data_IF_498318341079
#
_entry.id   IF_498318341079
#
_cell.length_a   1.000
_cell.length_b   1.000
_cell.length_c   1.000
_cell.angle_alpha   90.00
_cell.angle_beta   90.00
_cell.angle_gamma   90.00
#
_symmetry.space_group_name_H-M   'P 1'
#
loop_
_entity.id
_entity.type
_entity.pdbx_description
1 polymer ?
#
# COMPACT_ATOMS: atom_id res chain seq x y z
N UNK A 1 -30.35 -21.50 15.78
CA UNK A 1 -30.07 -21.04 14.44
C UNK A 1 -28.65 -20.41 13.80
N UNK A 2 -28.27 -19.44 14.90
CA UNK A 2 -26.91 -18.71 14.31
C UNK A 2 -25.61 -19.54 14.41
N UNK A 3 -24.99 -20.18 15.26
CA UNK A 3 -24.24 -20.80 15.90
C UNK A 3 -23.49 -21.89 15.08
N UNK A 4 -24.28 -22.83 15.03
CA UNK A 4 -24.02 -23.73 13.94
C UNK A 4 -23.81 -23.49 12.68
N UNK A 5 -24.05 -22.63 11.99
CA UNK A 5 -23.61 -22.32 10.70
C UNK A 5 -22.20 -21.36 10.76
N UNK A 6 -22.04 -20.46 12.14
CA UNK A 6 -21.31 -19.77 11.68
C UNK A 6 -19.25 -21.24 12.07
N UNK A 7 -20.00 -21.88 12.42
CA UNK A 7 -19.35 -23.14 12.98
C UNK A 7 -18.13 -24.21 11.87
N UNK A 8 -19.52 -24.36 11.10
CA UNK A 8 -19.35 -25.30 9.78
C UNK A 8 -18.30 -23.91 8.60
N UNK A 9 -19.18 -22.72 8.63
CA UNK A 9 -18.33 -21.81 7.93
C UNK A 9 -16.83 -21.74 8.16
N UNK A 10 -16.63 -21.39 9.70
CA UNK A 10 -15.80 -21.64 9.86
C UNK A 10 -14.11 -23.24 9.81
N UNK A 11 -15.54 -23.53 9.67
CA UNK A 11 -14.33 -25.20 9.15
C UNK A 11 -14.43 -25.38 7.79
N UNK A 12 -15.44 -25.00 6.82
CA UNK A 12 -15.22 -24.88 5.84
C UNK A 12 -13.43 -24.11 5.38
N UNK A 13 -13.46 -22.72 5.48
CA UNK A 13 -12.77 -21.98 5.48
C UNK A 13 -10.99 -22.88 6.01
N UNK A 14 -11.21 -23.30 6.51
CA UNK A 14 -9.94 -24.36 7.57
C UNK A 14 -9.35 -25.24 7.27
N UNK A 15 -10.81 -25.92 6.28
CA UNK A 15 -10.23 -27.10 5.47
C UNK A 15 -9.63 -26.33 3.89
N UNK A 16 -10.33 -25.40 3.35
CA UNK A 16 -9.98 -24.84 2.06
C UNK A 16 -8.78 -24.61 2.52
N UNK A 17 -8.33 -23.59 2.99
CA UNK A 17 -6.85 -23.17 3.44
C UNK A 17 -5.65 -24.43 3.25
N UNK A 18 -5.99 -25.32 4.52
CA UNK A 18 -5.17 -26.44 4.51
C UNK A 18 -5.06 -27.29 3.19
N UNK A 19 -6.00 -27.37 2.20
CA UNK A 19 -5.81 -27.84 1.08
C UNK A 19 -4.99 -26.74 0.09
N UNK A 20 -5.21 -25.55 0.30
CA UNK A 20 -3.98 -24.78 -0.74
C UNK A 20 -2.82 -24.45 0.13
N UNK A 21 -2.55 -24.93 1.33
CA UNK A 21 -1.16 -24.84 1.62
C UNK A 21 -0.31 -26.56 1.22
N UNK A 22 -1.27 -26.92 1.14
CA UNK A 22 -0.64 -28.80 0.75
C UNK A 22 -0.82 -28.62 -0.83
N UNK A 23 -1.50 -27.87 -1.45
CA UNK A 23 -1.47 -27.94 -2.50
C UNK A 23 -0.26 -26.94 -3.33
N UNK A 24 0.30 -25.97 -2.65
CA UNK A 24 1.18 -25.33 -3.02
C UNK A 24 2.76 -25.26 -2.49
N UNK A 25 2.59 -25.41 -1.21
CA UNK A 25 3.84 -25.95 -0.67
C UNK A 25 4.30 -27.61 -0.50
N UNK A 26 3.17 -28.41 -0.95
CA UNK A 26 3.41 -29.51 -0.46
C UNK A 26 4.10 -30.16 0.75
N UNK A 27 3.24 -29.87 1.56
CA UNK A 27 3.46 -29.52 2.96
C UNK A 27 1.85 -29.86 3.67
N UNK A 28 2.21 -30.56 4.98
CA UNK A 28 1.16 -30.77 5.14
C UNK A 28 1.23 -30.21 6.64
N UNK A 29 0.23 -29.30 7.06
CA UNK A 29 0.19 -28.64 8.44
C UNK A 29 0.35 -29.91 9.51
N UNK A 30 -0.63 -30.42 9.36
CA UNK A 30 -0.88 -32.02 10.85
C UNK A 30 0.35 -32.19 11.08
N UNK A 31 1.41 -32.53 10.07
CA UNK A 31 2.69 -33.86 9.81
C UNK A 31 3.02 -33.11 11.19
N UNK A 32 3.38 -34.08 12.44
CA UNK A 32 4.31 -33.91 13.40
C UNK A 32 5.84 -33.52 12.89
N UNK A 33 6.65 -32.79 12.83
CA UNK A 33 7.59 -32.21 12.70
C UNK A 33 8.35 -30.90 13.02
N UNK A 34 9.35 -30.64 12.48
CA UNK A 34 10.09 -29.34 12.54
C UNK A 34 11.00 -28.92 11.12
N UNK A 35 10.86 -29.71 10.05
CA UNK A 35 11.17 -28.84 9.11
C UNK A 35 11.25 -27.93 8.78
N UNK A 36 12.25 -27.12 8.52
CA UNK A 36 12.14 -25.43 7.61
C UNK A 36 10.73 -25.44 6.77
N UNK A 37 10.83 -26.36 5.72
CA UNK A 37 9.50 -26.25 4.77
C UNK A 37 8.21 -26.13 5.68
N UNK A 38 7.85 -27.46 6.60
CA UNK A 38 7.08 -27.83 7.53
C UNK A 38 6.62 -26.35 8.35
N UNK A 39 7.56 -25.85 9.02
CA UNK A 39 7.36 -24.35 10.06
C UNK A 39 6.78 -23.36 8.99
N UNK A 40 7.65 -22.94 7.79
CA UNK A 40 6.74 -22.16 6.90
C UNK A 40 5.46 -22.36 6.42
N UNK A 41 5.07 -23.60 5.95
CA UNK A 41 3.70 -24.08 5.67
C UNK A 41 3.17 -23.53 6.81
N UNK A 42 3.43 -24.15 8.14
CA UNK A 42 2.23 -24.14 9.50
C UNK A 42 2.60 -22.15 9.87
N UNK A 43 3.16 -21.50 9.79
CA UNK A 43 3.42 -19.99 10.13
C UNK A 43 2.86 -19.53 8.89
N UNK A 44 2.24 -19.47 7.84
CA UNK A 44 1.66 -18.78 6.62
C UNK A 44 0.32 -19.35 7.23
N UNK A 45 0.15 -21.23 7.36
CA UNK A 45 -1.31 -21.03 7.43
C UNK A 45 -2.00 -20.26 9.09
N UNK A 46 -1.32 -19.87 10.04
CA UNK A 46 -1.30 -19.29 10.90
C UNK A 46 -1.32 -17.61 11.08
N UNK A 47 -1.19 -17.29 10.30
CA UNK A 47 -1.06 -15.63 9.65
C UNK A 47 -2.18 -15.62 8.78
N UNK A 48 -2.52 -16.35 7.86
CA UNK A 48 -3.87 -16.01 7.04
C UNK A 48 -5.29 -16.70 8.29
N UNK A 49 -5.19 -17.62 8.75
CA UNK A 49 -6.06 -17.85 9.84
C UNK A 49 -6.62 -16.56 10.67
N UNK A 50 -5.43 -16.25 11.23
CA UNK A 50 -5.45 -15.02 12.07
C UNK A 50 -5.74 -13.14 11.52
N UNK A 51 -5.32 -13.34 10.43
CA UNK A 51 -6.02 -11.86 9.66
C UNK A 51 -6.75 -12.09 8.94
N UNK A 52 -7.16 -12.56 8.22
CA UNK A 52 -8.20 -12.91 7.38
C UNK A 52 -9.60 -13.66 8.14
N UNK A 53 -9.56 -14.47 8.69
CA UNK A 53 -10.48 -14.96 9.41
C UNK A 53 -10.75 -14.84 10.55
N UNK A 54 -10.19 -13.89 11.08
CA UNK A 54 -10.13 -13.75 12.50
C UNK A 54 -10.08 -14.43 13.81
N UNK A 55 -9.92 -15.93 13.56
CA UNK A 55 -9.73 -16.78 14.49
C UNK A 55 -8.75 -16.36 15.79
N UNK A 56 -8.78 -16.90 16.76
CA UNK A 56 -8.04 -17.09 18.13
C UNK A 56 -6.81 -18.24 18.06
N UNK A 57 -5.60 -17.66 18.39
CA UNK A 57 -4.70 -18.81 18.97
C UNK A 57 -5.45 -19.97 18.92
N UNK A 58 -5.93 -20.41 19.86
CA UNK A 58 -6.33 -21.19 20.64
C UNK A 58 -7.16 -22.25 19.38
N UNK A 59 -8.22 -21.54 18.56
CA UNK A 59 -8.88 -21.83 17.78
C UNK A 59 -8.21 -22.79 16.73
N UNK A 60 -7.12 -21.93 16.00
CA UNK A 60 -6.43 -22.36 14.73
C UNK A 60 -4.88 -23.65 15.66
N UNK A 61 -4.66 -23.24 17.13
CA UNK A 61 -3.74 -24.23 17.91
C UNK A 61 -4.72 -25.75 17.47
N UNK A 62 -5.84 -25.82 17.90
CA UNK A 62 -7.16 -26.83 17.73
C UNK A 62 -6.88 -27.34 16.47
N UNK A 63 -6.93 -26.74 15.35
CA UNK A 63 -7.32 -27.15 13.87
C UNK A 63 -5.69 -28.06 13.25
N UNK A 64 -4.84 -27.58 13.83
CA UNK A 64 -3.53 -28.38 13.64
C UNK A 64 -2.88 -28.96 14.87
N UNK A 65 -3.68 -29.62 15.93
CA UNK A 65 -2.73 -29.91 17.07
C UNK A 65 -1.74 -29.47 17.73
N UNK A 66 -1.76 -28.28 17.51
CA UNK A 66 -0.61 -27.18 18.57
C UNK A 66 -1.43 -26.38 19.84
N UNK A 67 -0.34 -26.15 20.01
CA UNK A 67 -0.37 -25.22 21.33
C UNK A 67 -0.78 -23.78 20.86
N UNK A 68 -1.58 -22.93 21.42
CA UNK A 68 -1.75 -21.43 21.09
C UNK A 68 -0.53 -20.80 21.19
N UNK A 69 0.42 -20.91 22.13
CA UNK A 69 1.89 -20.50 22.14
C UNK A 69 2.57 -20.51 20.98
N UNK A 70 2.83 -21.35 20.35
CA UNK A 70 3.58 -22.30 18.98
C UNK A 70 2.77 -21.61 17.72
N UNK A 71 1.37 -21.10 17.88
CA UNK A 71 0.43 -20.44 17.02
C UNK A 71 0.64 -18.52 16.85
N UNK A 72 1.24 -18.41 18.09
CA UNK A 72 1.38 -17.12 18.40
C UNK A 72 2.49 -16.51 17.74
N UNK A 73 3.26 -17.53 18.29
CA UNK A 73 5.06 -17.50 17.94
C UNK A 73 4.99 -17.64 16.14
N UNK A 74 4.42 -18.26 15.56
CA UNK A 74 4.40 -18.40 14.14
C UNK A 74 4.16 -17.11 13.70
N UNK A 75 2.90 -17.12 13.99
CA UNK A 75 2.27 -15.46 13.76
C UNK A 75 3.27 -14.57 13.93
N UNK A 76 3.69 -13.97 15.13
CA UNK A 76 4.99 -13.01 14.96
C UNK A 76 5.97 -12.69 14.14
N UNK A 77 6.62 -14.11 13.88
CA UNK A 77 7.59 -14.36 12.66
C UNK A 77 6.95 -14.21 11.75
N UNK A 78 6.02 -14.39 11.19
CA UNK A 78 5.44 -14.27 9.88
C UNK A 78 5.29 -12.94 9.67
N UNK A 79 5.07 -12.28 10.30
CA UNK A 79 4.90 -10.46 10.12
C UNK A 79 6.15 -9.80 9.78
N UNK A 80 7.45 -10.17 10.64
CA UNK A 80 9.18 -9.99 10.14
C UNK A 80 9.57 -10.44 9.22
N UNK A 81 8.95 -12.05 8.35
CA UNK A 81 9.78 -12.62 7.70
C UNK A 81 9.05 -12.20 6.12
N UNK A 82 7.88 -11.44 6.30
CA UNK A 82 7.30 -11.42 5.01
C UNK A 82 8.32 -10.04 4.57
N UNK A 83 8.60 -9.07 5.64
CA UNK A 83 9.69 -8.34 5.45
C UNK A 83 11.05 -8.80 4.70
N UNK A 84 11.31 -8.93 5.41
CA UNK A 84 12.81 -9.26 5.42
C UNK A 84 13.49 -10.40 4.41
N UNK A 85 12.66 -11.72 4.45
CA UNK A 85 12.93 -12.91 3.68
C UNK A 85 11.70 -13.15 2.14
N UNK A 86 12.39 -12.82 1.53
CA UNK A 86 11.86 -12.47 -0.20
C UNK A 86 11.23 -14.02 -0.67
N UNK A 87 12.01 -14.68 -0.64
CA UNK A 87 11.11 -16.06 -0.69
C UNK A 87 10.54 -16.41 0.59
N UNK A 88 10.48 -16.53 1.48
CA UNK A 88 9.13 -16.73 2.23
C UNK A 88 7.93 -15.51 2.21
N UNK A 89 8.30 -14.56 1.52
CA UNK A 89 6.87 -13.73 0.97
C UNK A 89 6.77 -14.14 -0.26
N UNK A 90 7.32 -14.45 -1.23
CA UNK A 90 6.81 -15.62 -1.88
C UNK A 90 5.55 -16.14 -1.98
N UNK A 91 6.39 -17.20 -0.97
CA UNK A 91 5.47 -18.54 -0.67
C UNK A 91 4.32 -17.90 -0.16
N UNK A 92 4.02 -16.89 1.04
CA UNK A 92 2.76 -16.64 1.47
C UNK A 92 1.81 -15.69 0.84
N UNK A 93 2.47 -15.16 -0.44
CA UNK A 93 1.62 -14.31 -1.44
C UNK A 93 1.04 -15.13 -2.47
N UNK A 94 1.29 -16.50 -2.41
CA UNK A 94 1.20 -17.50 -3.70
C UNK A 94 -0.08 -18.11 -2.68
N UNK A 95 0.66 -18.60 -1.59
CA UNK A 95 -0.49 -19.39 -0.87
C UNK A 95 -2.19 -18.16 -0.57
N UNK A 96 -1.79 -17.02 0.15
CA UNK A 96 -2.71 -15.73 0.32
C UNK A 96 -3.81 -15.68 -1.63
N UNK A 97 -2.98 -15.87 -2.26
CA UNK A 97 -3.95 -15.33 -3.33
C UNK A 97 -4.26 -16.70 -3.92
N UNK A 98 -3.92 -17.63 -4.04
CA UNK A 98 -5.01 -19.08 -3.93
C UNK A 98 -6.21 -18.91 -3.64
N UNK A 99 -5.60 -19.06 -1.65
CA UNK A 99 -6.85 -18.83 -0.96
C UNK A 99 -7.47 -17.86 -0.95
N UNK A 100 -7.79 -16.59 -1.41
CA UNK A 100 -8.63 -15.87 -1.36
C UNK A 100 -9.43 -16.06 -2.77
N UNK A 101 -8.74 -16.20 -4.05
CA UNK A 101 -9.29 -16.49 -5.33
C UNK A 101 -10.18 -17.94 -4.95
N UNK A 102 -9.85 -18.88 -4.18
CA UNK A 102 -10.81 -20.22 -3.97
C UNK A 102 -12.10 -19.48 -3.20
N UNK A 103 -11.91 -18.77 -2.20
CA UNK A 103 -13.07 -18.49 -1.21
C UNK A 103 -13.78 -17.82 -1.95
N UNK A 104 -13.57 -16.57 -2.54
CA UNK A 104 -14.19 -15.58 -3.74
C UNK A 104 -14.61 -15.81 -5.00
N UNK A 105 -14.32 -16.93 -5.57
CA UNK A 105 -14.77 -17.62 -6.71
C UNK A 105 -15.91 -17.18 -7.76
N UNK A 106 -16.47 -16.65 -6.34
CA UNK A 106 -18.47 -15.49 -6.87
C UNK A 106 -17.17 -14.35 -8.11
N UNK A 107 -18.47 -14.52 -9.64
CA UNK A 107 -18.30 -13.32 -10.19
C UNK A 107 -18.21 -11.94 -9.74
N UNK A 108 -18.49 -12.05 -8.29
CA UNK A 108 -18.64 -10.67 -7.67
C UNK A 108 -17.30 -10.44 -7.17
N UNK A 109 -16.23 -11.15 -6.53
CA UNK A 109 -14.89 -10.91 -6.74
C UNK A 109 -14.60 -10.23 -7.57
N UNK A 110 -14.06 -11.25 -8.54
CA UNK A 110 -13.30 -10.40 -9.93
C UNK A 110 -13.54 -9.18 -10.24
N UNK A 111 -15.09 -9.00 -10.37
CA UNK A 111 -15.86 -7.60 -10.62
C UNK A 111 -15.00 -6.61 -10.08
N UNK A 112 -15.07 -6.45 -8.28
CA UNK A 112 -14.68 -5.69 -7.45
C UNK A 112 -13.16 -5.68 -8.07
N UNK A 113 -12.16 -6.84 -8.20
CA UNK A 113 -11.01 -6.96 -8.81
C UNK A 113 -10.50 -5.98 -9.97
N UNK A 114 -11.37 -6.24 -10.80
CA UNK A 114 -11.29 -5.23 -12.01
C UNK A 114 -11.55 -3.96 -11.61
N UNK A 115 -12.30 -3.36 -10.57
CA UNK A 115 -12.81 -2.43 -10.12
C UNK A 115 -11.59 -1.79 -9.16
N UNK A 116 -10.99 -2.18 -8.48
CA UNK A 116 -10.06 -1.40 -7.89
C UNK A 116 -8.46 -1.21 -8.70
N UNK A 117 -8.54 -2.11 -10.06
CA UNK A 117 -7.48 -2.05 -10.89
C UNK A 117 -7.71 -1.20 -11.97
N UNK A 118 -8.97 -0.90 -12.46
CA UNK A 118 -9.75 0.24 -12.90
C UNK A 118 -9.11 1.93 -12.44
N UNK A 119 -9.98 1.54 -10.73
CA UNK A 119 -9.76 2.81 -10.32
C UNK A 119 -7.99 3.13 -10.07
N UNK A 120 -7.19 1.89 -9.82
CA UNK A 120 -5.90 2.15 -9.61
C UNK A 120 -5.00 2.76 -10.93
N UNK A 121 -5.45 2.96 -11.73
CA UNK A 121 -5.07 3.02 -13.15
C UNK A 121 -5.20 4.31 -13.28
N UNK A 122 -6.60 5.02 -13.41
CA UNK A 122 -7.59 6.06 -12.82
C UNK A 122 -6.49 6.92 -12.16
N UNK A 123 -5.96 7.03 -10.64
CA UNK A 123 -5.79 7.12 -10.02
C UNK A 123 -4.05 7.89 -9.98
N UNK A 124 -3.73 6.83 -10.35
CA UNK A 124 -2.36 6.94 -11.08
C UNK A 124 -2.07 7.96 -12.43
N UNK A 125 -2.79 7.80 -13.38
CA UNK A 125 -2.73 8.77 -14.24
C UNK A 125 -3.34 9.80 -13.89
N UNK A 126 -4.23 9.76 -13.04
CA UNK A 126 -4.74 11.50 -12.43
C UNK A 126 -3.37 12.53 -11.78
N UNK A 127 -2.76 11.18 -10.98
CA UNK A 127 -1.61 12.16 -10.28
C UNK A 127 -0.38 12.08 -11.09
N UNK A 128 -0.06 11.13 -12.55
CA UNK A 128 1.00 11.74 -13.37
C UNK A 128 0.32 12.91 -14.15
N UNK A 129 -0.44 13.13 -14.09
CA UNK A 129 -1.17 14.69 -14.87
C UNK A 129 -0.60 15.59 -14.02
N UNK A 130 -1.12 15.67 -12.91
CA UNK A 130 -1.05 16.56 -11.72
C UNK A 130 0.31 16.89 -11.30
N UNK A 131 1.48 15.91 -11.40
CA UNK A 131 3.17 16.03 -11.34
C UNK A 131 3.54 16.43 -12.87
N UNK A 132 2.54 16.31 -14.01
CA UNK A 132 3.24 17.09 -15.55
C UNK A 132 2.33 18.37 -15.60
N UNK A 133 1.68 18.71 -14.44
CA UNK A 133 1.23 20.06 -14.51
C UNK A 133 2.01 20.90 -13.61
N UNK A 134 2.64 20.59 -12.45
CA UNK A 134 3.82 20.86 -11.23
C UNK A 134 5.19 21.35 -12.14
N UNK A 135 5.15 20.19 -12.96
CA UNK A 135 6.27 19.70 -13.79
C UNK A 135 6.35 21.01 -14.80
N UNK A 136 5.01 21.39 -15.20
CA UNK A 136 5.24 22.23 -16.86
C UNK A 136 5.78 23.64 -15.98
N UNK A 137 6.99 23.91 -17.00
CA UNK A 137 7.52 25.06 -16.41
C UNK A 137 6.21 25.94 -16.94
N UNK A 138 6.02 27.67 -15.93
CA UNK A 138 5.20 28.53 -16.20
C UNK A 138 5.09 28.60 -17.29
N UNK A 139 4.27 28.47 -18.50
CA UNK A 139 4.21 29.03 -19.52
C UNK A 139 3.73 30.70 -19.32
N UNK A 140 4.80 31.46 -19.04
CA UNK A 140 5.22 32.66 -18.93
C UNK A 140 6.28 33.17 -20.33
N UNK A 141 5.21 34.31 -21.26
CA UNK A 141 6.19 34.21 -22.69
C UNK A 141 7.60 34.79 -21.95
N UNK A 142 8.34 33.80 -22.47
CA UNK A 142 9.55 34.32 -21.96
C UNK A 142 10.49 35.37 -22.39
N UNK A 143 10.08 36.41 -21.73
CA UNK A 143 10.60 37.71 -21.58
C UNK A 143 11.08 38.65 -20.63
N UNK A 144 9.96 38.99 -20.11
CA UNK A 144 9.76 39.73 -18.47
C UNK A 144 10.71 39.38 -16.93
N UNK A 145 9.45 37.99 -17.12
CA UNK A 145 9.62 37.05 -16.01
C UNK A 145 11.43 36.55 -15.59
N UNK A 146 11.49 35.93 -16.69
CA UNK A 146 12.41 35.01 -17.04
C UNK A 146 14.00 36.20 -16.63
N UNK A 147 14.06 37.22 -17.08
CA UNK A 147 15.17 38.15 -16.84
C UNK A 147 14.77 38.54 -15.38
N UNK A 148 13.76 38.43 -14.81
CA UNK A 148 13.73 38.66 -13.37
C UNK A 148 14.35 38.00 -12.15
N UNK A 149 13.86 36.75 -13.06
CA UNK A 149 14.95 35.63 -12.21
C UNK A 149 16.46 35.48 -12.00
N UNK A 150 17.05 35.75 -13.26
CA UNK A 150 18.16 35.63 -13.46
C UNK A 150 18.68 36.89 -12.67
N UNK A 151 17.93 37.92 -12.83
CA UNK A 151 18.62 38.97 -11.48
C UNK A 151 18.39 39.02 -10.28
N UNK A 152 17.31 38.15 -9.90
CA UNK A 152 16.80 37.59 -8.70
C UNK A 152 18.57 36.84 -8.31
N UNK A 153 18.66 35.44 -9.14
CA UNK A 153 19.67 34.53 -8.71
C UNK A 153 21.31 35.30 -8.59
N UNK A 154 21.04 36.43 -9.15
CA UNK A 154 22.54 36.99 -9.56
C UNK A 154 22.62 37.94 -8.60
N UNK A 155 21.69 38.10 -7.78
CA UNK A 155 21.83 39.02 -6.22
C UNK A 155 22.75 38.52 -5.24
N UNK A 156 23.86 39.22 -4.76
CA UNK A 156 23.99 38.33 -3.38
C UNK A 156 22.89 38.42 -2.31
N UNK A 157 22.77 37.52 -1.46
CA UNK A 157 21.69 37.38 0.11
C UNK A 157 21.92 38.64 0.68
N UNK A 158 23.20 39.36 0.98
CA UNK A 158 23.16 40.49 1.70
C UNK A 158 22.42 41.84 1.40
N UNK A 159 22.08 41.87 0.25
CA UNK A 159 21.52 42.92 -0.95
C UNK A 159 20.36 42.47 -0.90
N UNK A 160 19.37 41.22 -1.09
CA UNK A 160 18.15 40.53 -1.17
C UNK A 160 17.27 41.92 -1.06
N UNK A 161 16.98 42.54 0.30
CA UNK A 161 16.17 43.21 0.88
C UNK A 161 16.25 44.47 0.59
N UNK A 162 17.88 45.05 -0.15
CA UNK A 162 17.45 46.34 -0.67
C UNK A 162 16.91 46.44 -2.11
N UNK A 163 17.21 45.07 -2.61
CA UNK A 163 16.92 44.74 -4.16
C UNK A 163 15.28 44.75 -3.50
N UNK A 164 14.69 44.17 -2.76
CA UNK A 164 13.08 44.45 -2.44
C UNK A 164 12.48 45.79 -2.36
N UNK A 165 13.27 46.37 -1.84
CA UNK A 165 12.40 47.98 -1.38
C UNK A 165 12.92 48.62 -2.35
N UNK A 166 13.47 48.57 -3.27
CA UNK A 166 13.48 49.40 -4.42
C UNK A 166 12.30 48.83 -5.61
N UNK A 167 12.27 47.48 -5.77
CA UNK A 167 11.21 47.05 -6.44
C UNK A 167 9.83 47.47 -5.87
N UNK A 168 9.41 47.72 -4.99
CA UNK A 168 8.51 47.87 -4.29
C UNK A 168 8.15 49.52 -4.23
N UNK A 169 9.17 50.30 -4.26
CA UNK A 169 9.14 51.54 -4.77
C UNK A 169 8.77 51.95 -6.16
N UNK A 170 9.42 51.24 -6.86
CA UNK A 170 9.15 50.98 -8.59
C UNK A 170 7.72 50.88 -8.65
N UNK A 171 7.45 50.05 -7.62
CA UNK A 171 5.64 49.16 -8.45
C UNK A 171 4.91 50.52 -7.98
N UNK A 172 5.49 50.73 -6.83
CA UNK A 172 4.13 51.54 -5.87
C UNK A 172 4.55 53.19 -6.94
N UNK A 173 5.11 53.71 -7.24
CA UNK A 173 5.20 54.49 -8.08
C UNK A 173 4.24 54.19 -9.69
N UNK A 174 4.54 52.96 -9.89
CA UNK A 174 3.37 52.63 -11.29
C UNK A 174 1.95 53.25 -11.51
N UNK A 175 1.47 51.98 -9.96
CA UNK A 175 0.57 52.16 -9.00
C UNK A 175 0.23 53.73 -9.24
N UNK A 176 0.54 54.47 -9.02
CA UNK A 176 0.58 55.84 -8.60
C UNK A 176 0.12 56.95 -10.17
N UNK A 177 1.03 56.18 -11.04
CA UNK A 177 0.95 56.68 -12.98
C UNK A 177 -0.03 56.37 -13.28
N UNK A 178 -0.60 54.91 -13.09
CA UNK A 178 -1.80 54.28 -13.59
C UNK A 178 -3.20 55.12 -13.12
N UNK A 179 -3.04 55.24 -11.69
CA UNK A 179 -4.49 56.50 -11.17
C UNK A 179 -4.82 57.62 -11.39
N UNK A 180 -3.34 58.27 -11.66
CA UNK A 180 -3.47 59.62 -12.62
C UNK A 180 -3.99 59.79 -13.85
N UNK A 181 -4.16 58.65 -14.96
CA UNK A 181 -4.00 58.31 -16.18
C UNK A 181 -5.83 58.39 -16.09
N UNK A 182 -6.25 58.03 -15.42
CA UNK A 182 -7.74 57.84 -15.32
C UNK A 182 -8.62 59.03 -14.89
N UNK A 183 -7.87 60.22 -15.25
CA UNK A 183 -8.79 61.56 -15.00
C UNK A 183 -8.37 62.42 -16.30
#
# INVERSE_FOLDING_TARGET
>A
MRKIEFEMAISIKVKLLKSVVQTILKRDVNKVGREASLIDARFIYFHILRDREKMTYESIGRSVLMNHASVLHGYNRTKQWIIVDLEFRKKYLEVLSCYLSALYDSDEGKRLEAEVVKINETLNRKLQDSLDKVNKPMRVEGGAYDRMHEIIDSVPDDKAENLLERLEAIYSMMKKDLTRKRI
#
